data_IF_875359436797
#
_entry.id   IF_875359436797
#
_cell.length_a   1.000
_cell.length_b   1.000
_cell.length_c   1.000
_cell.angle_alpha   90.00
_cell.angle_beta   90.00
_cell.angle_gamma   90.00
#
_symmetry.space_group_name_H-M   'P 1'
#
loop_
_entity.id
_entity.type
_entity.pdbx_description
1 polymer ?
#
# COMPACT_ATOMS: atom_id res chain seq x y z
N UNK A 1 -4.76 -24.88 -17.90
CA UNK A 1 -5.39 -24.70 -16.63
C UNK A 1 -5.80 -22.93 -17.09
N UNK A 2 -6.87 -22.61 -16.81
CA UNK A 2 -7.11 -21.17 -17.33
C UNK A 2 -6.60 -20.02 -16.17
N UNK A 3 -5.38 -19.35 -16.49
CA UNK A 3 -5.46 -18.75 -15.45
C UNK A 3 -6.38 -17.70 -15.46
N UNK A 4 -6.65 -17.30 -13.99
CA UNK A 4 -7.89 -16.25 -13.96
C UNK A 4 -7.55 -14.82 -14.50
N UNK A 5 -8.57 -14.10 -15.02
CA UNK A 5 -7.80 -12.79 -15.26
C UNK A 5 -7.21 -12.12 -14.21
N UNK A 6 -6.37 -11.76 -13.41
CA UNK A 6 -5.97 -11.12 -12.13
C UNK A 6 -6.08 -8.69 -12.63
N UNK A 7 -5.66 -9.02 -13.78
CA UNK A 7 -6.13 -7.98 -13.98
C UNK A 7 -7.36 -7.21 -13.96
N UNK A 8 -8.32 -7.53 -13.60
CA UNK A 8 -10.28 -7.38 -13.84
C UNK A 8 -10.22 -7.66 -12.33
N UNK A 9 -9.40 -8.55 -11.56
CA UNK A 9 -10.20 -8.52 -9.87
C UNK A 9 -9.91 -7.16 -9.16
N UNK A 10 -10.92 -7.03 -8.49
CA UNK A 10 -10.54 -5.96 -7.14
C UNK A 10 -8.83 -6.07 -6.27
N UNK A 11 -8.30 -5.47 -5.82
CA UNK A 11 -7.08 -5.75 -5.26
C UNK A 11 -7.63 -6.26 -3.71
N UNK A 12 -9.12 -6.41 -3.22
CA UNK A 12 -9.36 -7.46 -2.14
C UNK A 12 -9.64 -9.01 -3.09
N UNK A 13 -10.21 -9.09 -3.73
CA UNK A 13 -9.74 -10.10 -4.46
C UNK A 13 -8.59 -11.06 -4.51
N UNK A 14 -7.75 -10.25 -5.36
CA UNK A 14 -6.48 -10.84 -5.55
C UNK A 14 -5.76 -10.78 -4.48
N UNK A 15 -5.73 -10.30 -3.01
CA UNK A 15 -5.22 -10.72 -1.78
C UNK A 15 -5.84 -11.47 -1.29
N UNK A 16 -7.33 -11.95 -1.25
CA UNK A 16 -7.90 -13.64 -1.10
C UNK A 16 -7.61 -14.59 -2.00
N UNK A 17 -6.99 -14.57 -3.58
CA UNK A 17 -6.41 -15.38 -4.14
C UNK A 17 -5.40 -15.70 -3.63
N UNK A 18 -4.13 -14.76 -3.55
CA UNK A 18 -3.11 -14.70 -3.39
C UNK A 18 -2.44 -15.43 -1.90
N UNK A 19 -3.95 -15.22 -1.14
CA UNK A 19 -3.67 -15.60 0.22
C UNK A 19 -3.86 -17.49 0.31
N UNK A 20 -4.84 -17.91 -0.61
CA UNK A 20 -5.38 -19.38 -0.93
C UNK A 20 -4.03 -20.08 -1.90
N UNK A 21 -3.43 -19.02 -2.71
CA UNK A 21 -2.65 -19.69 -3.47
C UNK A 21 -1.09 -18.69 -3.27
N UNK A 22 -0.87 -19.20 -2.09
CA UNK A 22 0.80 -18.92 -2.47
C UNK A 22 1.54 -18.97 -3.28
N UNK A 23 1.52 -20.14 -3.79
CA UNK A 23 2.57 -20.87 -4.71
C UNK A 23 2.06 -19.98 -6.47
N UNK A 24 1.16 -19.18 -6.54
CA UNK A 24 1.05 -18.77 -7.37
C UNK A 24 1.70 -17.28 -7.26
N UNK A 25 2.53 -16.81 -7.95
CA UNK A 25 3.53 -15.60 -8.03
C UNK A 25 3.04 -14.36 -9.17
N UNK A 26 2.63 -15.41 -10.24
CA UNK A 26 1.77 -14.13 -11.04
C UNK A 26 0.84 -13.76 -10.41
N UNK A 27 0.07 -13.73 -9.72
CA UNK A 27 -1.02 -13.19 -9.05
C UNK A 27 -0.32 -12.12 -8.09
N UNK A 28 0.45 -12.77 -7.25
CA UNK A 28 1.83 -12.31 -6.10
C UNK A 28 2.21 -10.91 -7.31
N UNK A 29 2.30 -11.30 -7.94
CA UNK A 29 3.25 -9.59 -8.78
C UNK A 29 2.05 -8.75 -9.56
N UNK A 30 1.03 -9.30 -9.93
CA UNK A 30 -0.44 -8.59 -10.06
C UNK A 30 -0.49 -7.94 -8.87
N UNK A 31 -1.36 -8.47 -7.84
CA UNK A 31 -1.36 -7.42 -6.59
C UNK A 31 -0.61 -6.58 -6.05
N UNK A 32 0.99 -6.64 -5.93
CA UNK A 32 1.63 -5.57 -5.70
C UNK A 32 1.80 -4.61 -6.88
N UNK A 33 1.87 -5.06 -7.98
CA UNK A 33 2.20 -3.97 -8.88
C UNK A 33 0.58 -2.83 -8.51
N UNK A 34 -0.59 -3.78 -8.78
CA UNK A 34 -1.72 -2.79 -8.31
C UNK A 34 -1.83 -2.22 -7.55
N UNK A 35 -1.21 -2.73 -6.18
CA UNK A 35 -0.80 -1.91 -5.19
C UNK A 35 0.35 -0.88 -5.06
N UNK A 36 1.09 -0.79 -5.53
CA UNK A 36 2.20 0.09 -5.87
C UNK A 36 1.47 1.09 -6.78
N UNK A 37 0.47 0.86 -7.91
CA UNK A 37 -0.30 1.74 -8.77
C UNK A 37 -1.15 2.83 -7.87
N UNK A 38 -1.80 2.16 -7.27
CA UNK A 38 -2.43 2.60 -6.23
C UNK A 38 -1.89 3.15 -5.02
N UNK A 39 -0.81 2.94 -4.24
CA UNK A 39 0.02 3.21 -3.15
C UNK A 39 0.56 5.09 -3.70
N UNK A 40 -0.28 6.07 -3.03
CA UNK A 40 0.34 6.85 -3.37
C UNK A 40 1.15 7.44 -1.85
N UNK A 41 1.86 6.24 -1.83
CA UNK A 41 3.38 6.23 -0.70
C UNK A 41 4.12 7.15 -1.05
N UNK A 42 4.37 7.66 -0.11
CA UNK A 42 5.30 8.64 0.24
C UNK A 42 6.51 7.83 0.16
N UNK A 43 7.79 7.56 -0.51
CA UNK A 43 8.99 6.80 -0.38
C UNK A 43 9.79 7.12 0.53
N UNK A 44 9.48 7.07 1.86
CA UNK A 44 10.70 7.08 2.88
C UNK A 44 11.97 6.36 2.58
N UNK A 45 12.91 6.95 2.38
CA UNK A 45 14.11 6.46 2.54
C UNK A 45 14.56 6.04 3.89
N UNK A 46 15.09 4.63 4.44
CA UNK A 46 15.84 4.50 5.61
C UNK A 46 16.56 6.04 6.58
N UNK A 47 15.64 6.25 7.33
CA UNK A 47 16.14 7.98 7.70
C UNK A 47 17.54 7.04 8.86
N UNK A 48 18.64 7.85 8.78
CA UNK A 48 19.96 7.46 9.27
C UNK A 48 19.93 8.17 10.98
N UNK A 49 18.71 9.03 11.27
CA UNK A 49 18.12 9.45 12.55
C UNK A 49 17.24 9.43 12.94
N UNK A 50 16.57 9.83 13.82
CA UNK A 50 15.48 10.13 14.60
C UNK A 50 15.13 12.15 14.44
N UNK A 51 16.27 12.77 13.87
CA UNK A 51 16.70 13.82 13.63
C UNK A 51 16.47 14.40 12.25
N UNK A 52 16.33 13.45 11.42
CA UNK A 52 16.08 13.02 9.78
C UNK A 52 14.33 13.19 9.63
N UNK A 53 13.89 12.70 10.79
CA UNK A 53 12.30 12.83 10.39
C UNK A 53 11.25 14.72 10.41
N UNK A 54 12.86 15.45 10.53
CA UNK A 54 12.62 16.96 10.55
C UNK A 54 12.56 17.48 8.83
N UNK A 55 13.45 16.79 8.65
CA UNK A 55 13.38 16.80 6.98
C UNK A 55 12.70 16.65 6.27
N UNK A 56 11.18 15.85 6.74
CA UNK A 56 10.40 15.76 5.77
C UNK A 56 8.85 16.05 6.12
N UNK A 57 9.00 17.41 5.66
CA UNK A 57 7.52 18.17 6.23
C UNK A 57 6.10 17.37 5.75
N UNK A 58 6.62 16.61 4.31
CA UNK A 58 4.95 16.01 3.89
C UNK A 58 4.60 15.27 4.61
N UNK A 59 5.85 14.46 5.21
CA UNK A 59 4.92 12.82 6.51
C UNK A 59 4.79 13.44 7.48
N UNK A 60 5.37 14.62 8.04
CA UNK A 60 4.03 15.41 9.59
C UNK A 60 3.17 16.04 9.11
N UNK A 61 2.87 16.07 8.01
CA UNK A 61 1.74 16.86 7.11
C UNK A 61 0.71 16.43 6.84
N UNK A 62 0.88 14.51 6.64
CA UNK A 62 0.40 13.62 6.53
C UNK A 62 -0.50 13.38 7.67
N UNK A 63 0.67 12.72 8.60
CA UNK A 63 -0.07 12.46 9.91
C UNK A 63 -0.96 13.48 10.61
N UNK A 64 -0.50 14.78 10.17
CA UNK A 64 -1.82 15.88 10.99
C UNK A 64 -2.57 15.99 10.45
N UNK A 65 -2.70 15.44 9.12
CA UNK A 65 -4.25 15.72 8.27
C UNK A 65 -5.08 14.03 8.99
N UNK A 66 -3.59 13.24 8.90
CA UNK A 66 -5.31 11.56 9.65
C UNK A 66 -5.09 11.91 10.78
N UNK A 67 -4.46 12.90 11.86
CA UNK A 67 -5.13 12.66 12.95
C UNK A 67 -6.63 13.58 13.05
N UNK A 68 -6.98 15.22 12.37
CA UNK A 68 -7.75 15.81 11.98
C UNK A 68 -9.06 14.81 11.59
N UNK A 69 -8.88 13.89 10.88
CA UNK A 69 -9.57 12.77 10.04
C UNK A 69 -10.16 11.84 11.10
N UNK A 70 -9.67 11.22 12.27
CA UNK A 70 -10.38 10.33 13.89
C UNK A 70 -10.83 11.40 14.45
N UNK A 71 -10.41 12.81 14.58
CA UNK A 71 -11.24 13.68 15.59
C UNK A 71 -12.77 13.96 14.99
N UNK A 72 -12.68 13.93 13.74
CA UNK A 72 -14.12 14.09 12.62
C UNK A 72 -14.77 13.39 12.76
N UNK A 73 -14.74 12.14 13.42
CA UNK A 73 -15.74 11.07 13.67
C UNK A 73 -16.04 10.62 14.71
N UNK A 74 -15.97 11.56 16.14
CA UNK A 74 -17.03 11.97 17.29
C UNK A 74 -17.85 12.21 17.08
#
# INVERSE_FOLDING_TARGET
MSQPNFQGMSTKELRAYVLSHRDDQEAFYTYVDKLKAEANWVEMPPSESVDDLKNYPEFLQSLSNGKKLLESEE
#
